data_IF_720870235381
#
_entry.id   IF_720870235381
#
_cell.length_a   1.000
_cell.length_b   1.000
_cell.length_c   1.000
_cell.angle_alpha   90.00
_cell.angle_beta   90.00
_cell.angle_gamma   90.00
#
_symmetry.space_group_name_H-M   'P 1'
#
loop_
_entity.id
_entity.type
_entity.pdbx_description
1 polymer ?
#
# COMPACT_ATOMS: atom_id res chain seq x y z
N UNK A 1 -10.03 8.76 20.66
CA UNK A 1 -10.49 9.51 19.38
C UNK A 1 -9.54 8.58 18.31
N UNK A 2 -8.41 8.43 18.02
CA UNK A 2 -7.48 7.79 17.05
C UNK A 2 -8.41 6.61 16.37
N UNK A 3 -8.69 5.78 17.50
CA UNK A 3 -9.39 3.99 16.78
C UNK A 3 -10.52 4.25 16.11
N UNK A 4 -11.41 5.28 16.35
CA UNK A 4 -12.73 5.33 15.10
C UNK A 4 -12.28 6.05 14.34
N UNK A 5 -11.23 7.25 13.66
CA UNK A 5 -10.41 7.93 12.57
C UNK A 5 -9.42 6.58 12.05
N UNK A 6 -9.15 5.78 13.16
CA UNK A 6 -8.15 4.69 12.46
C UNK A 6 -9.59 3.80 10.87
N UNK A 7 -10.09 3.33 12.10
CA UNK A 7 -11.42 1.99 11.88
C UNK A 7 -11.93 2.98 10.07
N UNK A 8 -12.33 4.22 9.99
CA UNK A 8 -13.14 4.94 9.15
C UNK A 8 -11.92 4.76 7.56
N UNK A 9 -11.25 5.44 7.84
CA UNK A 9 -10.23 5.40 6.82
C UNK A 9 -9.69 3.96 6.41
N UNK A 10 -9.43 3.03 7.50
CA UNK A 10 -9.60 1.45 6.35
C UNK A 10 -10.52 1.38 6.02
N UNK A 11 -11.56 1.09 6.70
CA UNK A 11 -12.62 0.84 5.58
C UNK A 11 -12.74 1.23 4.16
N UNK A 12 -12.36 3.26 3.79
CA UNK A 12 -12.51 3.97 3.07
C UNK A 12 -10.80 3.23 1.85
N UNK A 13 -9.94 3.17 2.75
CA UNK A 13 -8.49 2.59 1.85
C UNK A 13 -8.86 0.92 1.15
N UNK A 14 -10.11 0.28 1.94
CA UNK A 14 -9.99 -0.90 1.08
C UNK A 14 -11.01 -0.97 0.31
N UNK A 15 -12.24 0.24 0.38
CA UNK A 15 -12.99 0.52 -0.65
C UNK A 15 -12.26 0.96 -1.91
N UNK A 16 -11.62 2.10 -1.98
CA UNK A 16 -11.11 2.63 -2.99
C UNK A 16 -9.56 1.56 -3.24
N UNK A 17 -9.16 0.36 -2.72
CA UNK A 17 -8.45 -0.27 -3.60
C UNK A 17 -9.64 -1.55 -3.90
N UNK A 18 -10.64 -1.63 -4.34
CA UNK A 18 -11.60 -2.85 -4.69
C UNK A 18 -11.83 -1.90 -5.70
N UNK A 19 -11.87 -0.17 -5.78
CA UNK A 19 -12.52 0.24 -6.89
C UNK A 19 -11.66 0.87 -7.87
N UNK A 20 -10.17 0.23 -7.65
CA UNK A 20 -8.85 0.66 -8.74
C UNK A 20 -9.29 -1.03 -9.47
N UNK A 21 -9.21 -2.32 -9.06
CA UNK A 21 -9.57 -3.01 -9.72
C UNK A 21 -10.70 -3.19 -10.57
N UNK A 22 -11.54 -2.98 -9.93
CA UNK A 22 -13.25 -2.89 -10.59
C UNK A 22 -13.61 -1.87 -11.90
N UNK A 23 -12.30 -0.97 -11.64
CA UNK A 23 -12.09 0.16 -12.64
C UNK A 23 -11.92 -0.20 -14.12
N UNK A 24 -12.87 -0.19 -15.06
CA UNK A 24 -13.12 -0.49 -16.39
C UNK A 24 -11.80 0.30 -17.29
N UNK A 25 -11.84 1.52 -17.04
CA UNK A 25 -10.96 2.47 -17.17
C UNK A 25 -9.64 2.80 -16.60
N UNK A 26 -8.50 2.27 -17.51
CA UNK A 26 -7.24 2.42 -16.54
C UNK A 26 -6.46 4.00 -15.91
N UNK A 27 -6.94 4.82 -16.63
CA UNK A 27 -7.48 6.31 -16.05
C UNK A 27 -8.09 6.30 -14.59
N UNK A 28 -9.25 5.93 -14.33
CA UNK A 28 -9.67 6.21 -13.29
C UNK A 28 -9.49 4.96 -12.22
N UNK A 29 -8.43 3.64 -12.65
CA UNK A 29 -8.04 2.86 -11.61
C UNK A 29 -7.10 3.54 -10.86
N UNK A 30 -5.86 4.03 -11.92
CA UNK A 30 -4.77 5.38 -11.05
C UNK A 30 -5.43 6.34 -10.53
N UNK A 31 -6.70 6.82 -10.75
CA UNK A 31 -7.31 8.34 -9.82
C UNK A 31 -7.91 7.54 -8.85
N UNK A 32 -8.27 6.10 -8.25
CA UNK A 32 -8.65 5.46 -7.26
C UNK A 32 -7.20 5.05 -6.41
N UNK A 33 -6.38 4.85 -7.27
CA UNK A 33 -5.02 4.36 -6.37
C UNK A 33 -4.21 5.45 -5.94
N UNK A 34 -4.45 6.71 -6.05
CA UNK A 34 -3.51 7.48 -5.76
C UNK A 34 -4.74 7.94 -4.30
N UNK A 35 -5.54 7.75 -4.82
CA UNK A 35 -6.53 7.90 -3.10
C UNK A 35 -6.04 7.08 -2.58
N UNK A 36 -5.91 5.82 -2.75
CA UNK A 36 -5.51 4.58 -2.20
C UNK A 36 -4.28 5.31 -1.30
N UNK A 37 -2.91 5.40 -1.54
CA UNK A 37 -2.05 6.05 -1.31
C UNK A 37 -2.20 7.12 -0.25
N UNK A 38 -3.65 7.83 -0.47
CA UNK A 38 -3.37 9.21 0.02
C UNK A 38 -4.15 8.66 1.39
N UNK A 39 -4.58 7.44 1.91
CA UNK A 39 -5.45 6.75 2.75
C UNK A 39 -4.62 6.09 3.97
N UNK A 40 -3.11 5.79 3.12
CA UNK A 40 -1.96 5.18 3.58
C UNK A 40 -1.65 6.21 4.45
N UNK A 41 -1.12 7.43 3.97
CA UNK A 41 -0.40 8.59 4.61
C UNK A 41 -0.95 8.85 5.38
N UNK A 42 -2.72 9.03 5.77
CA UNK A 42 -3.21 8.84 6.99
C UNK A 42 -2.70 8.40 7.99
N UNK A 43 -2.95 7.02 7.22
CA UNK A 43 -2.65 5.66 8.49
C UNK A 43 -1.36 5.68 9.13
N UNK A 44 -0.33 6.26 8.41
CA UNK A 44 1.44 6.34 8.81
C UNK A 44 1.64 7.42 9.93
N UNK A 45 0.49 8.85 9.25
CA UNK A 45 -0.11 9.65 10.70
C UNK A 45 -0.51 9.27 11.86
N UNK A 46 -1.77 8.10 11.52
CA UNK A 46 -1.95 8.07 12.95
C UNK A 46 -1.04 6.82 13.82
N UNK A 47 0.11 6.43 12.91
CA UNK A 47 0.93 5.13 13.61
C UNK A 47 1.88 6.06 13.84
N UNK A 48 2.09 7.21 14.12
CA UNK A 48 3.04 8.20 14.77
C UNK A 48 4.53 7.67 13.46
N UNK A 49 4.13 7.39 12.35
CA UNK A 49 5.15 7.61 11.05
C UNK A 49 5.30 8.61 10.37
N UNK A 50 6.12 9.55 10.81
CA UNK A 50 5.75 11.32 10.07
C UNK A 50 6.85 10.95 8.88
N UNK A 51 7.60 10.11 9.46
CA UNK A 51 8.67 10.03 7.96
C UNK A 51 8.25 9.32 6.60
N UNK A 52 7.64 8.08 6.76
CA UNK A 52 6.50 7.41 6.11
C UNK A 52 5.88 7.51 5.26
N UNK A 53 5.02 9.07 6.28
CA UNK A 53 3.68 9.53 5.84
C UNK A 53 4.22 10.91 4.63
N UNK A 54 5.00 11.16 4.59
CA UNK A 54 5.67 12.43 3.98
C UNK A 54 6.39 11.69 2.95
N UNK A 55 7.05 10.42 2.94
CA UNK A 55 8.00 9.91 1.73
C UNK A 55 6.43 9.34 0.94
N UNK A 56 5.72 8.55 1.47
CA UNK A 56 4.63 8.32 0.76
C UNK A 56 3.44 9.29 0.07
N UNK A 57 3.63 10.00 0.74
CA UNK A 57 2.72 11.47 0.01
C UNK A 57 3.72 12.04 -0.53
N UNK A 58 5.15 12.30 -1.14
CA UNK A 58 5.92 13.01 -2.15
C UNK A 58 6.46 11.56 -3.37
N UNK A 59 6.77 10.67 -2.84
CA UNK A 59 7.09 9.64 -3.78
C UNK A 59 6.42 8.74 -4.49
N UNK A 60 5.53 8.09 -3.81
CA UNK A 60 4.61 7.46 -3.95
C UNK A 60 3.10 7.82 -4.68
N UNK A 61 2.39 8.79 -4.01
CA UNK A 61 1.35 9.81 -4.73
C UNK A 61 1.85 10.52 -5.64
N UNK A 62 2.97 11.21 -5.12
CA UNK A 62 3.56 12.73 -6.01
C UNK A 62 3.77 11.98 -7.44
N UNK A 63 5.67 11.35 -6.90
CA UNK A 63 6.15 11.56 -8.39
C UNK A 63 5.65 10.13 -8.82
N UNK A 64 5.59 8.91 -8.69
CA UNK A 64 5.55 7.88 -9.03
C UNK A 64 3.99 7.58 -10.05
N UNK A 65 2.94 7.77 -9.01
CA UNK A 65 1.21 7.40 -9.49
C UNK A 65 1.11 8.33 -10.58
N UNK A 66 1.84 10.02 -10.41
CA UNK A 66 1.32 10.91 -11.66
C UNK A 66 2.55 10.66 -12.49
N UNK A 67 3.89 10.66 -12.80
CA UNK A 67 4.40 9.51 -13.82
C UNK A 67 3.18 8.67 -14.45
N UNK A 68 3.29 7.56 -13.78
CA UNK A 68 2.17 6.54 -14.35
C UNK A 68 0.87 6.87 -15.14
N UNK A 69 0.38 7.98 -14.44
CA UNK A 69 -0.83 8.52 -14.94
C UNK A 69 -0.63 9.53 -16.69
N UNK A 70 0.39 9.74 -16.80
CA UNK A 70 1.32 10.43 -18.06
C UNK A 70 1.41 9.55 -18.71
N UNK A 71 1.94 8.54 -18.24
CA UNK A 71 2.59 7.39 -19.66
C UNK A 71 1.37 6.51 -19.82
N UNK A 72 0.11 6.28 -18.91
CA UNK A 72 -0.97 5.74 -19.57
C UNK A 72 -1.92 6.52 -19.56
N UNK A 73 -1.63 8.27 -19.77
CA UNK A 73 -2.93 8.90 -20.79
C UNK A 73 -1.77 9.15 -22.34
N UNK A 74 -0.92 8.54 -22.38
CA UNK A 74 -0.39 8.30 -23.58
C UNK A 74 -0.32 6.89 -24.18
N UNK A 75 -0.28 6.08 -23.26
CA UNK A 75 -0.51 4.82 -23.71
C UNK A 75 -2.36 5.05 -23.87
N UNK A 76 -2.73 5.52 -25.24
CA UNK A 76 -3.83 4.92 -25.68
C UNK A 76 -4.75 4.34 -25.42
N UNK A 77 -4.54 3.31 -24.26
CA UNK A 77 -5.52 1.90 -24.10
C UNK A 77 -6.97 2.06 -24.88
N UNK A 78 -6.87 1.66 -26.02
CA UNK A 78 -7.80 1.41 -26.84
C UNK A 78 -8.41 -0.07 -26.33
N UNK A 79 -10.08 0.41 -26.32
CA UNK A 79 -11.11 -0.83 -26.05
C UNK A 79 -10.98 -2.41 -26.76
N UNK A 80 -9.85 -2.38 -27.44
CA UNK A 80 -9.65 -3.15 -28.61
C UNK A 80 -9.21 -4.75 -28.43
N UNK A 81 -10.23 -5.92 -27.71
CA UNK A 81 -10.13 -7.43 -28.34
C UNK A 81 -9.80 -7.88 -26.59
N UNK A 82 -9.76 -7.34 -25.36
CA UNK A 82 -9.40 -9.17 -24.80
C UNK A 82 -10.16 -9.68 -25.28
N UNK A 83 -9.22 -11.00 -25.50
CA UNK A 83 -9.92 -12.43 -25.48
C UNK A 83 -10.57 -12.69 -24.41
N UNK A 84 -11.83 -13.00 -24.40
CA UNK A 84 -12.74 -13.43 -23.12
C UNK A 84 -11.39 -14.62 -21.98
N UNK A 85 -11.15 -14.11 -21.59
CA UNK A 85 -9.98 -14.95 -20.54
C UNK A 85 -11.33 -16.20 -19.93
N UNK A 86 -11.17 -17.49 -19.90
CA UNK A 86 -11.71 -18.53 -19.92
C UNK A 86 -12.28 -18.53 -18.30
N UNK A 87 -13.69 -19.00 -17.98
CA UNK A 87 -14.10 -18.44 -16.80
C UNK A 87 -13.64 -19.20 -15.95
N UNK A 88 -12.93 -20.69 -16.45
CA UNK A 88 -12.08 -21.19 -15.32
C UNK A 88 -10.86 -20.49 -14.42
N UNK A 89 -9.98 -19.41 -15.64
CA UNK A 89 -9.13 -18.98 -14.86
C UNK A 89 -9.85 -17.51 -13.39
N UNK A 90 -10.48 -17.01 -14.39
CA UNK A 90 -11.04 -16.51 -12.94
C UNK A 90 -11.74 -17.33 -11.77
N UNK A 91 -11.90 -18.51 -11.86
CA UNK A 91 -12.59 -19.48 -10.90
C UNK A 91 -11.09 -19.76 -10.22
N UNK A 92 -9.92 -20.33 -10.82
CA UNK A 92 -8.42 -20.64 -10.11
C UNK A 92 -8.21 -19.47 -9.79
N UNK A 93 -8.21 -18.08 -10.32
CA UNK A 93 -7.99 -16.69 -9.09
C UNK A 93 -8.43 -16.88 -8.34
N UNK A 94 -10.16 -16.77 -8.36
CA UNK A 94 -10.80 -16.90 -6.61
C UNK A 94 -10.56 -17.67 -5.68
N UNK A 95 -9.98 -19.17 -6.12
CA UNK A 95 -9.98 -20.33 -5.24
C UNK A 95 -8.54 -19.84 -4.76
N UNK A 96 -7.47 -19.61 -5.47
CA UNK A 96 -6.38 -18.81 -4.76
C UNK A 96 -6.22 -17.93 -3.75
N UNK A 97 -7.10 -17.08 -3.82
CA UNK A 97 -7.45 -15.55 -3.48
C UNK A 97 -8.15 -16.06 -1.92
N UNK A 98 -8.87 -17.06 -2.05
CA UNK A 98 -9.89 -17.55 -0.87
C UNK A 98 -8.53 -18.47 -0.29
N UNK A 99 -8.03 -19.19 -0.75
CA UNK A 99 -7.07 -19.80 0.19
C UNK A 99 -5.94 -19.24 0.27
N UNK A 100 -5.47 -18.20 0.15
CA UNK A 100 -4.51 -17.49 0.90
C UNK A 100 -5.03 -16.64 2.14
N UNK A 101 -6.28 -16.15 1.77
CA UNK A 101 -7.07 -15.17 2.91
C UNK A 101 -7.10 -16.64 4.21
N UNK A 102 -7.52 -17.61 3.83
CA UNK A 102 -7.74 -18.78 4.70
C UNK A 102 -6.51 -18.75 5.84
N UNK A 103 -5.09 -18.87 4.63
CA UNK A 103 -4.01 -19.62 5.48
C UNK A 103 -3.56 -17.73 6.18
N UNK A 104 -3.70 -17.05 5.63
CA UNK A 104 -3.62 -15.79 6.51
C UNK A 104 -4.51 -15.88 7.97
N UNK A 105 -5.69 -15.81 7.58
CA UNK A 105 -6.38 -15.86 8.98
C UNK A 105 -6.16 -16.80 10.09
N UNK A 106 -5.71 -18.19 9.22
CA UNK A 106 -5.04 -19.34 10.31
C UNK A 106 -3.83 -19.32 10.63
N UNK A 107 -2.94 -18.24 10.31
CA UNK A 107 -1.40 -18.22 10.45
C UNK A 107 -2.01 -17.18 11.73
N UNK A 108 -2.49 -16.16 11.44
CA UNK A 108 -2.71 -15.27 12.32
C UNK A 108 -3.80 -15.84 13.54
N UNK A 109 -4.28 -16.82 13.90
CA UNK A 109 -4.67 -17.67 14.88
C UNK A 109 -4.06 -18.34 15.47
N UNK A 110 -3.15 -19.10 15.17
CA UNK A 110 -2.05 -19.78 15.84
C UNK A 110 -1.17 -19.04 16.08
N UNK A 111 -0.91 -17.97 15.76
CA UNK A 111 0.32 -17.03 16.28
C UNK A 111 -0.12 -16.46 17.70
N UNK A 112 -0.24 -16.81 18.93
CA UNK A 112 -0.58 -16.38 19.91
C UNK A 112 -0.38 -14.92 19.74
N UNK A 113 -1.09 -14.25 20.31
CA UNK A 113 -1.07 -12.13 19.94
C UNK A 113 0.15 -12.09 21.24
N UNK A 114 1.48 -12.17 21.04
CA UNK A 114 2.73 -12.05 22.52
C UNK A 114 2.10 -10.99 23.16
N UNK A 115 2.42 -10.08 23.91
CA UNK A 115 1.82 -8.88 25.16
C UNK A 115 1.24 -7.72 24.64
N UNK A 116 1.02 -7.24 24.77
CA UNK A 116 0.68 -5.45 23.85
C UNK A 116 2.32 -5.11 23.52
N UNK A 117 2.59 -5.00 22.62
CA UNK A 117 3.83 -4.40 22.54
C UNK A 117 4.04 -2.88 23.02
N UNK A 118 4.40 -2.41 24.21
CA UNK A 118 4.43 -1.12 25.03
C UNK A 118 5.53 -1.07 24.20
N UNK A 119 4.81 0.50 23.19
CA UNK A 119 6.22 1.17 22.22
C UNK A 119 6.46 2.00 23.67
N UNK A 120 7.76 1.36 23.49
CA UNK A 120 9.07 2.29 24.89
C UNK A 120 9.51 2.85 24.89
N UNK A 121 9.69 3.50 23.20
CA UNK A 121 9.80 5.20 22.93
C UNK A 121 9.40 5.36 21.64
N UNK A 122 8.54 6.51 22.08
CA UNK A 122 7.27 7.43 21.22
C UNK A 122 7.83 8.21 20.09
N UNK A 123 9.37 7.92 20.13
CA UNK A 123 10.39 8.89 18.62
C UNK A 123 10.73 7.73 17.68
N UNK A 124 10.30 6.77 17.53
CA UNK A 124 10.55 5.68 16.18
C UNK A 124 9.84 6.00 15.39
N UNK A 125 9.09 7.10 14.83
CA UNK A 125 8.82 7.68 13.84
C UNK A 125 9.78 9.27 13.13
N UNK A 126 10.28 9.27 14.06
CA UNK A 126 11.33 10.70 13.70
C UNK A 126 12.02 10.26 12.73
N UNK A 127 12.35 10.88 11.79
CA UNK A 127 13.94 11.51 10.73
C UNK A 127 14.68 11.14 11.43
N UNK A 128 14.93 12.30 12.71
CA UNK A 128 16.29 12.20 13.28
C UNK A 128 16.74 10.53 13.65
N UNK A 129 15.74 9.59 14.47
CA UNK A 129 16.20 8.28 14.71
C UNK A 129 16.66 7.50 13.36
N UNK A 130 15.58 7.68 12.35
CA UNK A 130 16.04 7.18 11.08
C UNK A 130 16.83 7.25 10.16
N UNK A 131 17.02 8.46 10.23
CA UNK A 131 18.78 8.34 9.62
C UNK A 131 20.15 8.11 10.84
N UNK A 132 19.83 7.57 11.67
CA UNK A 132 21.07 6.76 12.40
C UNK A 132 20.69 5.73 12.22
N UNK A 133 19.88 4.80 11.51
CA UNK A 133 19.67 3.59 11.21
C UNK A 133 20.25 3.78 10.25
N UNK A 134 19.88 4.42 9.39
CA UNK A 134 20.61 4.33 7.48
C UNK A 134 21.77 4.37 8.01
N UNK A 135 22.29 5.33 8.26
CA UNK A 135 23.71 5.31 8.27
C UNK A 135 24.88 4.98 9.37
N UNK A 136 23.80 3.87 10.35
CA UNK A 136 24.58 2.84 11.20
C UNK A 136 24.60 1.38 10.69
N UNK A 137 23.35 0.68 11.32
CA UNK A 137 23.39 -0.69 10.73
C UNK A 137 23.02 -1.19 9.19
N UNK A 138 22.54 0.03 8.69
CA UNK A 138 21.86 -0.33 6.97
C UNK A 138 22.83 0.35 5.78
N UNK A 139 23.95 1.10 6.62
CA UNK A 139 24.53 1.99 5.77
C UNK A 139 25.03 0.74 4.54
N UNK A 140 25.07 -0.50 4.32
CA UNK A 140 25.68 -1.25 3.02
C UNK A 140 24.14 -1.22 2.32
N UNK A 141 23.10 -1.54 3.00
CA UNK A 141 21.64 -1.19 1.43
C UNK A 141 21.77 0.21 1.09
N UNK A 142 22.03 1.16 1.95
CA UNK A 142 21.75 2.51 1.56
C UNK A 142 22.43 2.77 0.29
N UNK A 143 24.02 2.39 0.74
CA UNK A 143 24.92 2.87 -0.38
C UNK A 143 24.34 1.94 -2.11
N UNK A 144 23.94 0.13 -1.87
CA UNK A 144 23.86 -0.41 -2.73
C UNK A 144 22.17 0.16 -3.59
N UNK A 145 21.16 1.32 -2.49
CA UNK A 145 20.51 1.92 -3.01
C UNK A 145 20.09 2.94 -3.87
N UNK A 146 21.64 3.61 -3.78
CA UNK A 146 22.17 4.45 -4.49
C UNK A 146 22.50 4.45 -5.62
N UNK A 147 22.68 3.24 -6.08
CA UNK A 147 23.59 2.78 -7.57
C UNK A 147 22.27 2.31 -8.10
N UNK A 148 21.00 1.84 -7.79
CA UNK A 148 20.11 1.10 -8.28
C UNK A 148 19.18 3.05 -8.93
#
# INVERSE_FOLDING_TARGET
MGISVFYFVATLSVIFSLLVIFAKNPVHSVLYLIVTFFTFTVHYILLNAQFLAVVNFIVYMGAIMVLFLFVLMLLNLNKDNEPLKSNMVKIVGVIAGCCLVVTLIGSLKATSISDPVILKNTNLGLLKNLGKELFGPFMLPFELSSIL
#
